data_IF_343525180216
#
_entry.id   IF_343525180216
#
_cell.length_a   1.000
_cell.length_b   1.000
_cell.length_c   1.000
_cell.angle_alpha   90.00
_cell.angle_beta   90.00
_cell.angle_gamma   90.00
#
_symmetry.space_group_name_H-M   'P 1'
#
loop_
_entity.id
_entity.type
_entity.pdbx_description
1 polymer ?
#
# COMPACT_ATOMS: atom_id res chain seq x y z
N UNK A 1 -2.01 15.76 -11.90
CA UNK A 1 -0.20 15.53 -12.47
C UNK A 1 -1.09 14.15 -13.02
N UNK A 2 -0.48 13.96 -14.62
CA UNK A 2 -0.02 12.85 -15.53
C UNK A 2 0.89 12.10 -15.07
N UNK A 3 0.06 10.79 -15.40
CA UNK A 3 1.35 9.75 -14.92
C UNK A 3 1.42 8.49 -16.38
N UNK A 4 2.17 7.93 -16.26
CA UNK A 4 2.46 7.15 -17.55
C UNK A 4 1.45 5.77 -17.30
N UNK A 5 0.84 5.40 -18.26
CA UNK A 5 0.28 4.46 -18.56
C UNK A 5 -0.06 2.90 -19.19
N UNK A 6 1.24 3.34 -19.83
CA UNK A 6 2.12 2.59 -20.81
C UNK A 6 3.09 1.54 -19.64
N UNK A 7 3.59 2.06 -19.11
CA UNK A 7 4.78 1.67 -18.06
C UNK A 7 4.52 0.29 -17.52
N UNK A 8 5.76 -0.67 -17.41
CA UNK A 8 5.52 -1.70 -16.35
C UNK A 8 5.42 -1.24 -15.34
N UNK A 9 4.65 -1.93 -14.28
CA UNK A 9 3.91 -1.13 -12.68
C UNK A 9 4.79 -2.65 -11.47
N UNK A 10 5.38 -2.39 -10.70
CA UNK A 10 5.66 -2.59 -9.13
C UNK A 10 4.92 -1.88 -8.22
N UNK A 11 4.15 -2.83 -7.22
CA UNK A 11 3.49 -2.42 -6.33
C UNK A 11 3.93 -2.85 -5.53
N UNK A 12 4.60 -2.53 -4.62
CA UNK A 12 4.79 -3.34 -2.40
C UNK A 12 3.67 -2.94 -2.05
N UNK A 13 3.21 -3.89 -0.77
CA UNK A 13 2.40 -3.92 -0.50
C UNK A 13 2.71 -4.15 1.30
N UNK A 14 3.12 -3.13 2.38
CA UNK A 14 3.45 -3.35 3.38
C UNK A 14 1.85 -3.41 4.66
N UNK A 15 2.01 -4.49 5.31
CA UNK A 15 0.54 -5.06 5.62
C UNK A 15 -0.74 -5.75 5.06
N UNK A 16 -0.83 -7.32 5.58
CA UNK A 16 -1.35 -7.88 4.87
C UNK A 16 -2.57 -8.01 5.93
N UNK A 17 -3.11 -7.19 6.87
CA UNK A 17 -3.64 -7.34 8.04
C UNK A 17 -5.37 -7.00 7.41
N UNK A 18 -5.97 -6.60 8.39
CA UNK A 18 -7.47 -5.93 8.15
C UNK A 18 -7.91 -5.13 6.68
N UNK A 19 -6.76 -4.11 6.31
CA UNK A 19 -7.08 -3.58 5.31
C UNK A 19 -6.14 -3.89 3.72
N UNK A 20 -4.63 -4.09 4.09
CA UNK A 20 -4.03 -5.39 3.03
C UNK A 20 -4.98 -6.09 2.63
N UNK A 21 -5.60 -6.63 3.25
CA UNK A 21 -6.93 -8.41 2.77
C UNK A 21 -7.74 -8.06 1.83
N UNK A 22 -8.07 -6.60 2.30
CA UNK A 22 -9.47 -6.35 1.35
C UNK A 22 -8.87 -5.75 0.32
N UNK A 23 -6.92 -5.23 0.12
CA UNK A 23 -6.64 -4.55 -0.86
C UNK A 23 -6.01 -5.91 -1.82
N UNK A 24 -5.56 -6.27 -1.34
CA UNK A 24 -5.01 -7.75 -2.42
C UNK A 24 -6.21 -8.17 -3.15
N UNK A 25 -7.06 -8.54 -3.35
CA UNK A 25 -7.73 -9.24 -4.72
C UNK A 25 -7.97 -8.09 -5.75
N UNK A 26 -8.41 -6.91 -5.05
CA UNK A 26 -8.62 -5.93 -6.14
C UNK A 26 -7.52 -5.74 -6.54
N UNK A 27 -5.67 -5.31 -6.29
CA UNK A 27 -5.16 -5.36 -7.03
C UNK A 27 -4.67 -6.51 -8.16
N UNK A 28 -4.93 -7.38 -7.81
CA UNK A 28 -4.87 -8.48 -8.27
C UNK A 28 -5.37 -8.33 -9.99
N UNK A 29 -6.96 -8.04 -9.53
CA UNK A 29 -7.39 -8.29 -10.59
C UNK A 29 -7.11 -7.01 -11.63
N UNK A 30 -6.97 -6.00 -10.57
CA UNK A 30 -6.76 -4.73 -11.52
C UNK A 30 -5.29 -4.85 -12.65
N UNK A 31 -4.27 -5.40 -11.78
CA UNK A 31 -3.12 -5.75 -12.82
C UNK A 31 -3.39 -6.56 -13.89
N UNK A 32 -4.29 -7.91 -13.51
CA UNK A 32 -4.80 -8.73 -14.78
C UNK A 32 -5.07 -7.81 -15.59
N UNK A 33 -6.20 -6.86 -15.43
CA UNK A 33 -6.95 -6.25 -16.14
C UNK A 33 -5.94 -4.97 -17.41
N UNK A 34 -5.29 -4.82 -17.01
CA UNK A 34 -3.99 -4.06 -17.71
C UNK A 34 -3.46 -4.09 -18.18
N UNK A 35 -3.36 -5.89 -18.78
CA UNK A 35 -2.81 -6.31 -19.65
C UNK A 35 -1.14 -5.88 -20.29
N UNK A 36 -0.57 -5.73 -18.87
CA UNK A 36 1.17 -4.71 -18.89
C UNK A 36 1.65 -5.50 -18.11
N UNK A 37 3.14 -5.99 -18.51
CA UNK A 37 3.58 -6.41 -17.08
C UNK A 37 3.44 -5.48 -15.75
N UNK A 38 3.67 -6.28 -14.85
CA UNK A 38 3.51 -5.96 -13.51
C UNK A 38 3.89 -6.97 -12.56
N UNK A 39 4.06 -6.70 -10.84
CA UNK A 39 4.57 -7.26 -10.32
C UNK A 39 3.53 -6.44 -8.73
N UNK A 40 3.49 -7.67 -8.24
CA UNK A 40 2.47 -7.12 -6.82
C UNK A 40 3.05 -8.49 -5.44
N UNK A 41 4.61 -7.89 -4.89
CA UNK A 41 4.97 -7.94 -3.71
C UNK A 41 3.76 -7.58 -2.37
N UNK A 42 3.49 -8.41 -1.46
CA UNK A 42 3.33 -8.52 -0.09
C UNK A 42 3.83 -9.18 0.62
N UNK A 43 4.08 -8.61 1.62
CA UNK A 43 5.06 -7.86 2.69
C UNK A 43 4.58 -8.04 4.15
N UNK A 44 4.21 -8.93 5.01
CA UNK A 44 4.04 -9.22 6.23
C UNK A 44 4.32 -10.37 7.48
N UNK A 45 5.01 -9.96 8.46
CA UNK A 45 5.39 -11.14 9.06
C UNK A 45 4.42 -11.99 10.25
N UNK A 46 3.51 -11.48 9.81
CA UNK A 46 2.45 -12.25 11.09
C UNK A 46 1.98 -13.50 10.26
N UNK A 47 1.34 -14.37 11.33
CA UNK A 47 0.16 -15.39 10.76
C UNK A 47 -1.50 -15.02 10.88
N UNK A 48 -1.43 -16.08 10.09
CA UNK A 48 -3.05 -16.25 10.46
C UNK A 48 -3.56 -16.68 11.98
N UNK A 49 -4.03 -15.67 12.81
CA UNK A 49 -4.72 -16.21 14.04
C UNK A 49 -6.45 -16.02 14.07
N UNK A 50 -6.60 -17.16 14.82
CA UNK A 50 -8.47 -16.64 15.26
C UNK A 50 -8.98 -15.77 15.19
N UNK A 51 -8.50 -14.97 16.07
CA UNK A 51 -8.99 -13.14 16.12
C UNK A 51 -9.39 -12.58 15.28
N UNK A 52 -8.63 -13.02 14.01
CA UNK A 52 -8.10 -12.35 12.88
C UNK A 52 -9.68 -12.69 11.67
N UNK A 53 -10.01 -14.04 11.91
CA UNK A 53 -11.25 -14.29 10.95
C UNK A 53 -12.67 -13.39 11.17
N UNK A 54 -12.29 -12.08 11.75
CA UNK A 54 -13.52 -11.36 12.27
C UNK A 54 -13.42 -10.57 11.11
N UNK A 55 -12.48 -10.13 11.04
CA UNK A 55 -12.48 -8.91 10.08
C UNK A 55 -11.43 -8.50 9.26
N UNK A 56 -10.54 -9.98 8.82
CA UNK A 56 -9.37 -9.95 7.89
C UNK A 56 -9.85 -10.72 7.30
N UNK A 57 -9.64 -10.73 5.58
CA UNK A 57 -10.28 -11.41 4.40
C UNK A 57 -9.69 -12.87 4.48
N UNK A 58 -9.25 -13.53 5.56
CA UNK A 58 -8.94 -15.00 5.95
C UNK A 58 -10.00 -15.75 6.27
N UNK A 59 -10.09 -17.08 5.86
CA UNK A 59 -10.38 -18.35 6.49
C UNK A 59 -10.18 -19.28 7.47
N UNK A 60 -11.32 -20.35 7.99
CA UNK A 60 -10.49 -21.22 8.75
C UNK A 60 -9.15 -21.97 8.50
N UNK A 61 -9.30 -22.16 6.65
CA UNK A 61 -8.59 -23.09 6.58
C UNK A 61 -6.88 -22.29 6.54
N UNK A 62 -6.78 -21.09 6.66
CA UNK A 62 -5.35 -20.02 6.37
C UNK A 62 -4.75 -19.83 8.20
N UNK A 63 -5.54 -20.83 9.14
CA UNK A 63 -4.74 -20.95 10.16
C UNK A 63 -3.58 -21.43 10.32
N UNK A 64 -2.45 -20.30 11.42
CA UNK A 64 -1.04 -20.82 11.31
C UNK A 64 -0.30 -20.75 10.32
N UNK A 65 -1.05 -19.73 8.96
CA UNK A 65 -0.47 -19.55 7.92
C UNK A 65 0.43 -18.29 7.46
N UNK A 66 1.05 -18.01 6.74
CA UNK A 66 1.59 -16.52 6.83
C UNK A 66 0.65 -15.79 6.13
N UNK A 67 0.62 -14.60 6.76
CA UNK A 67 -0.73 -14.04 5.45
C UNK A 67 -0.39 -13.03 4.98
N UNK A 68 0.99 -12.33 4.03
CA UNK A 68 1.49 -12.38 2.46
C UNK A 68 1.33 -13.65 2.42
N UNK A 69 1.82 -14.31 2.58
CA UNK A 69 2.29 -15.64 1.16
C UNK A 69 0.48 -16.40 0.54
N UNK A 70 -0.70 -16.45 1.97
CA UNK A 70 -1.98 -16.46 1.63
C UNK A 70 -2.63 -15.66 0.87
N UNK A 71 -2.47 -14.41 1.16
CA UNK A 71 -3.19 -13.24 0.15
C UNK A 71 -2.56 -13.49 -1.56
N UNK A 72 -0.78 -14.01 -1.42
CA UNK A 72 -0.30 -13.83 -2.77
C UNK A 72 -0.42 -15.05 -3.54
N UNK A 73 -0.59 -16.14 -2.96
CA UNK A 73 -0.60 -17.20 -3.55
C UNK A 73 -1.85 -17.55 -3.97
N UNK A 74 -3.29 -17.23 -3.26
CA UNK A 74 -4.31 -17.17 -3.17
C UNK A 74 -5.56 -16.77 -4.43
N UNK A 75 -4.73 -15.23 -4.98
CA UNK A 75 -4.76 -14.69 -5.68
C UNK A 75 -4.44 -14.22 -6.99
N UNK A 76 -2.64 -14.55 -6.72
CA UNK A 76 -2.24 -14.69 -8.00
C UNK A 76 -2.19 -16.33 -8.75
N UNK A 77 -2.71 -16.89 -8.18
CA UNK A 77 -3.42 -18.07 -8.78
C UNK A 77 -4.93 -17.86 -9.29
N UNK A 78 -5.89 -17.31 -9.10
CA UNK A 78 -6.71 -17.03 -9.84
C UNK A 78 -6.53 -16.16 -10.71
N UNK A 79 -5.78 -15.21 -10.71
CA UNK A 79 -5.27 -14.49 -12.65
C UNK A 79 -4.19 -14.87 -13.27
N UNK A 80 -3.79 -16.18 -12.77
CA UNK A 80 -2.36 -16.52 -13.63
C UNK A 80 -1.45 -15.97 -13.57
N UNK A 81 -1.24 -15.45 -12.28
CA UNK A 81 0.12 -13.73 -11.82
C UNK A 81 0.97 -15.19 -11.23
N UNK A 82 2.18 -14.40 -11.27
CA UNK A 82 3.33 -14.98 -10.18
C UNK A 82 3.08 -14.15 -9.04
N UNK A 83 3.01 -15.26 -7.76
CA UNK A 83 2.96 -15.42 -6.34
C UNK A 83 4.31 -14.42 -5.97
N UNK A 84 4.60 -13.14 -5.95
CA UNK A 84 4.99 -12.04 -5.08
C UNK A 84 5.30 -12.08 -3.54
N UNK A 85 5.81 -12.81 -2.37
CA UNK A 85 5.47 -11.95 -0.99
C UNK A 85 6.76 -12.25 0.11
N UNK A 86 7.09 -11.55 1.09
CA UNK A 86 8.16 -11.18 1.58
C UNK A 86 7.37 -11.96 3.29
N UNK A 87 7.26 -13.06 3.65
CA UNK A 87 6.71 -13.68 4.99
C UNK A 87 7.80 -13.13 6.24
N UNK A 88 7.95 -11.81 5.90
CA UNK A 88 8.87 -11.32 7.22
C UNK A 88 8.31 -9.47 7.33
N UNK A 89 8.34 -9.15 8.32
CA UNK A 89 8.20 -7.77 8.93
C UNK A 89 9.12 -6.75 8.16
N UNK A 90 9.02 -5.84 7.28
CA UNK A 90 10.04 -4.88 6.76
C UNK A 90 10.11 -3.81 7.72
N UNK A 91 11.53 -3.74 8.42
CA UNK A 91 11.72 -2.84 9.53
C UNK A 91 12.75 -2.20 9.30
N UNK A 92 13.95 -1.89 8.60
CA UNK A 92 14.79 -1.64 8.33
C UNK A 92 14.78 -1.25 6.70
N UNK A 93 15.44 0.05 6.22
CA UNK A 93 15.63 1.74 5.20
C UNK A 93 16.24 0.21 3.91
N UNK A 94 17.32 -0.30 4.50
CA UNK A 94 17.88 -1.04 3.35
C UNK A 94 17.12 -1.96 2.44
N UNK A 95 16.29 -2.68 3.54
CA UNK A 95 15.47 -4.35 3.05
C UNK A 95 14.14 -3.06 1.84
N UNK A 96 13.78 -2.18 2.74
CA UNK A 96 12.65 -1.05 2.29
C UNK A 96 13.15 -0.48 0.79
N UNK A 97 14.32 0.00 0.45
CA UNK A 97 14.48 0.83 -0.75
C UNK A 97 14.73 -0.60 -1.42
N UNK A 98 15.61 -1.70 -1.15
CA UNK A 98 15.29 -2.70 -2.75
C UNK A 98 14.10 -3.21 -2.73
N UNK A 99 12.82 -3.23 -1.74
CA UNK A 99 11.86 -3.49 -2.55
C UNK A 99 11.21 -2.53 -3.55
N UNK A 100 11.70 -1.21 -2.70
CA UNK A 100 10.71 -0.36 -3.77
C UNK A 100 11.72 0.07 -4.97
N UNK A 101 12.90 -0.53 -5.13
CA UNK A 101 14.34 -0.39 -6.36
C UNK A 101 12.86 -0.56 -8.00
N UNK A 102 13.14 0.76 -8.86
CA UNK A 102 12.43 0.36 -10.13
C UNK A 102 13.53 -0.16 -10.70
N UNK A 103 13.21 -1.30 -11.01
CA UNK A 103 13.60 -2.42 -12.18
C UNK A 103 13.78 -1.40 -13.45
N UNK A 104 14.60 -2.48 -14.81
CA UNK A 104 14.31 -1.69 -15.87
C UNK A 104 14.02 -2.90 -16.93
N UNK A 105 13.02 -2.61 -16.98
CA UNK A 105 12.23 -3.87 -18.08
C UNK A 105 12.96 -3.58 -19.79
N UNK A 106 13.88 -4.63 -20.17
CA UNK A 106 14.31 -4.66 -21.92
C UNK A 106 12.90 -5.40 -22.61
N UNK A 107 12.16 -4.33 -23.37
CA UNK A 107 11.08 -4.93 -24.63
C UNK A 107 11.85 -6.35 -25.24
N UNK A 108 11.43 -7.27 -25.19
CA UNK A 108 11.03 -8.62 -26.37
C UNK A 108 11.79 -7.82 -28.08
N UNK A 109 11.54 -7.05 -27.78
CA UNK A 109 12.31 -5.79 -28.85
C UNK A 109 13.54 -4.82 -28.89
N UNK A 110 14.46 -4.91 -28.62
CA UNK A 110 15.40 -4.17 -27.75
C UNK A 110 15.87 -3.21 -28.79
N UNK A 111 15.23 -2.33 -29.35
CA UNK A 111 14.99 -1.02 -30.09
C UNK A 111 14.81 -0.02 -29.46
N UNK A 112 14.24 -0.23 -28.28
CA UNK A 112 13.76 0.98 -27.30
C UNK A 112 14.84 1.04 -26.11
N UNK A 113 14.51 2.30 -25.18
CA UNK A 113 15.33 2.34 -24.22
C UNK A 113 14.59 1.82 -23.26
N UNK A 114 15.99 1.15 -21.98
CA UNK A 114 14.89 0.37 -21.01
C UNK A 114 13.69 1.02 -20.02
N UNK A 115 13.11 0.76 -20.14
CA UNK A 115 10.94 1.56 -19.61
C UNK A 115 11.88 1.13 -17.94
N UNK A 116 12.00 1.88 -16.94
CA UNK A 116 11.45 1.64 -15.50
C UNK A 116 10.26 1.29 -15.19
N UNK A 117 10.41 1.01 -14.09
CA UNK A 117 8.82 0.24 -13.67
C UNK A 117 8.80 1.94 -12.93
N UNK A 118 6.98 2.11 -13.06
CA UNK A 118 6.62 2.82 -11.89
C UNK A 118 5.99 2.42 -10.96
N UNK A 119 6.70 2.50 -9.46
CA UNK A 119 6.90 2.07 -8.31
C UNK A 119 5.32 2.11 -7.37
N UNK A 120 4.90 1.85 -6.52
CA UNK A 120 3.66 2.13 -6.05
C UNK A 120 3.94 1.33 -5.00
N UNK A 121 4.31 2.14 -3.37
CA UNK A 121 4.37 1.69 -2.33
C UNK A 121 2.92 1.90 -1.50
N UNK A 122 2.34 0.74 -0.83
CA UNK A 122 1.05 0.70 -0.45
C UNK A 122 1.09 0.64 1.41
N UNK A 123 1.06 1.35 2.20
CA UNK A 123 1.34 1.32 3.39
C UNK A 123 -0.19 0.64 4.18
N UNK A 124 0.07 -0.67 4.55
CA UNK A 124 -1.28 -0.85 5.07
C UNK A 124 -1.23 -1.31 6.33
N UNK A 125 -0.35 -0.53 7.26
CA UNK A 125 0.08 -0.82 8.29
C UNK A 125 -0.69 -0.17 9.45
N UNK A 126 -0.66 -0.54 10.71
CA UNK A 126 -1.34 -0.17 11.56
C UNK A 126 -0.05 0.61 13.43
N UNK A 127 1.20 0.67 12.98
CA UNK A 127 1.81 1.40 13.88
C UNK A 127 2.69 2.21 13.19
N UNK A 128 3.05 3.66 13.83
CA UNK A 128 3.91 4.85 13.59
C UNK A 128 5.21 4.45 13.26
N UNK A 129 5.68 3.37 13.46
CA UNK A 129 6.87 3.54 13.08
C UNK A 129 7.56 2.75 11.98
N UNK A 130 6.37 1.72 11.44
CA UNK A 130 6.48 1.50 9.79
C UNK A 130 6.14 2.89 8.80
N UNK A 131 5.77 3.79 9.55
CA UNK A 131 5.36 4.55 8.72
C UNK A 131 6.42 5.67 8.72
N UNK A 132 6.70 6.14 9.32
CA UNK A 132 8.12 6.53 9.85
C UNK A 132 9.17 6.07 8.63
N UNK A 133 9.19 4.86 8.80
CA UNK A 133 10.09 4.29 7.94
C UNK A 133 9.95 4.36 6.67
N UNK A 134 8.47 3.64 6.02
CA UNK A 134 8.00 4.34 4.67
C UNK A 134 8.37 6.05 4.03
N UNK A 135 8.08 6.80 5.28
CA UNK A 135 8.46 7.97 4.78
C UNK A 135 9.85 8.51 4.41
N UNK A 136 10.51 7.87 5.51
CA UNK A 136 12.59 8.10 5.05
C UNK A 136 12.94 7.47 3.71
N UNK A 137 11.62 5.79 3.33
CA UNK A 137 12.30 5.62 1.89
C UNK A 137 11.56 6.09 1.12
N UNK A 138 10.62 7.20 1.06
CA UNK A 138 9.98 7.49 0.10
C UNK A 138 10.80 9.44 0.04
N UNK A 139 11.27 9.84 0.89
CA UNK A 139 12.08 11.13 0.57
C UNK A 139 13.63 10.67 0.27
N UNK A 140 14.25 9.43 0.31
CA UNK A 140 15.18 8.68 -0.69
C UNK A 140 15.04 8.22 -1.99
N UNK A 141 14.36 7.75 -2.36
CA UNK A 141 13.11 7.67 -3.84
C UNK A 141 13.66 8.33 -4.83
N UNK A 142 13.87 8.19 -5.86
CA UNK A 142 14.41 9.36 -6.55
C UNK A 142 12.33 9.69 -7.19
N UNK A 143 11.87 8.50 -7.67
CA UNK A 143 10.40 8.27 -8.48
C UNK A 143 9.63 7.42 -7.63
N UNK A 144 8.58 7.82 -6.81
CA UNK A 144 7.61 6.73 -5.57
C UNK A 144 6.24 7.44 -5.91
N UNK A 145 5.36 6.95 -5.81
CA UNK A 145 4.09 6.53 -5.52
C UNK A 145 3.49 6.22 -3.98
N UNK A 146 3.45 6.62 -3.19
CA UNK A 146 3.43 6.48 -1.23
C UNK A 146 1.47 6.80 -1.02
N UNK A 147 1.05 5.54 -0.80
CA UNK A 147 -0.47 5.37 -0.64
C UNK A 147 -0.53 4.79 0.42
N UNK A 148 -0.90 5.84 1.81
CA UNK A 148 -1.01 5.44 3.46
C UNK A 148 -2.39 5.20 3.69
N UNK A 149 -2.64 4.09 4.22
CA UNK A 149 -4.04 3.99 4.85
C UNK A 149 -3.90 3.90 6.51
N UNK A 150 -4.64 4.47 7.32
CA UNK A 150 -4.57 4.38 8.65
C UNK A 150 -6.25 4.89 9.12
N UNK A 151 -6.22 3.23 10.00
CA UNK A 151 -7.95 3.39 10.05
C UNK A 151 -7.88 3.23 11.47
N UNK A 152 -9.11 3.69 12.54
CA UNK A 152 -9.28 3.01 14.06
C UNK A 152 -10.49 2.18 13.66
N UNK A 153 -11.27 2.10 14.17
CA UNK A 153 -12.93 1.50 14.66
C UNK A 153 -13.87 2.00 13.57
N UNK A 154 -14.02 3.48 13.57
CA UNK A 154 -14.85 3.74 12.99
C UNK A 154 -14.65 4.94 12.29
N UNK A 155 -13.31 5.31 12.15
CA UNK A 155 -12.81 6.14 10.79
C UNK A 155 -11.50 5.85 10.34
N UNK A 156 -10.87 6.85 9.27
CA UNK A 156 -9.50 6.88 9.07
C UNK A 156 -9.32 7.62 8.11
N UNK A 157 -8.26 7.79 7.24
CA UNK A 157 -7.77 8.50 6.32
C UNK A 157 -6.67 7.79 5.22
N UNK A 158 -6.99 7.45 3.84
CA UNK A 158 -6.31 7.60 2.92
C UNK A 158 -4.69 9.32 2.32
N UNK A 159 -4.15 8.81 2.53
CA UNK A 159 -2.80 10.08 2.39
C UNK A 159 -1.91 9.34 0.99
N UNK A 160 -2.05 9.98 -0.54
CA UNK A 160 -0.88 9.89 -1.80
C UNK A 160 0.12 10.59 -1.41
N UNK A 161 1.05 10.37 -1.57
CA UNK A 161 2.32 11.35 -1.59
C UNK A 161 3.08 10.98 -2.94
N UNK A 162 3.80 11.64 -3.26
CA UNK A 162 4.28 11.56 -4.68
C UNK A 162 5.51 12.05 -4.78
N UNK A 163 6.41 11.28 -5.44
CA UNK A 163 8.46 11.71 -5.67
C UNK A 163 8.16 11.66 -6.87
N UNK A 164 8.97 12.74 -7.48
CA UNK A 164 9.65 13.00 -8.84
C UNK A 164 10.90 13.34 -8.93
N UNK A 165 11.89 12.76 -9.68
CA UNK A 165 13.01 13.28 -10.00
C UNK A 165 13.64 13.96 -8.77
N UNK A 166 13.88 13.00 -7.74
CA UNK A 166 14.38 13.60 -6.15
C UNK A 166 13.74 14.47 -5.45
N UNK A 167 12.37 15.31 -6.26
CA UNK A 167 11.50 15.99 -5.48
C UNK A 167 10.36 15.46 -5.37
N UNK A 168 9.62 16.26 -3.97
CA UNK A 168 8.41 15.87 -3.92
C UNK A 168 7.38 16.61 -4.52
N UNK A 169 6.68 16.56 -5.20
CA UNK A 169 5.54 16.52 -5.55
C UNK A 169 4.18 16.77 -5.04
N UNK A 170 4.09 15.97 -4.02
CA UNK A 170 2.83 15.85 -3.12
C UNK A 170 3.06 15.16 -2.03
N UNK A 171 3.00 15.64 -0.51
CA UNK A 171 3.34 15.38 0.74
C UNK A 171 2.83 13.94 0.86
N UNK A 172 3.74 12.95 1.38
CA UNK A 172 3.09 11.53 1.93
C UNK A 172 2.88 12.01 3.25
N UNK A 173 2.24 10.63 3.83
CA UNK A 173 1.31 10.62 5.13
C UNK A 173 1.75 11.67 6.02
N UNK A 174 3.43 11.10 6.61
CA UNK A 174 3.89 12.17 7.46
C UNK A 174 4.77 13.70 7.21
N UNK A 175 4.22 13.68 6.38
CA UNK A 175 4.44 15.38 5.64
C UNK A 175 2.65 16.20 5.66
N UNK A 176 1.99 15.19 5.84
CA UNK A 176 0.40 15.61 6.22
C UNK A 176 0.06 15.43 7.51
N UNK A 177 0.75 14.57 8.24
CA UNK A 177 0.49 14.45 10.08
C UNK A 177 1.58 14.20 10.71
N UNK A 178 2.25 15.72 10.48
CA UNK A 178 4.45 15.37 11.26
C UNK A 178 4.34 14.67 12.55
N UNK A 179 3.30 14.72 13.19
CA UNK A 179 3.34 14.43 14.52
C UNK A 179 3.60 12.88 14.68
N UNK A 180 3.12 11.82 13.35
CA UNK A 180 3.62 10.48 13.11
C UNK A 180 4.90 10.56 13.01
N UNK A 181 5.75 11.54 12.20
CA UNK A 181 7.42 11.39 12.52
C UNK A 181 8.01 11.79 13.85
N UNK A 182 7.05 11.70 14.88
CA UNK A 182 7.35 12.20 16.41
C UNK A 182 7.12 11.16 17.45
N UNK A 183 6.28 10.62 17.10
CA UNK A 183 5.56 9.28 17.83
C UNK A 183 6.40 8.20 18.06
N UNK A 184 6.40 7.94 19.17
CA UNK A 184 7.52 6.74 20.17
C UNK A 184 6.58 5.43 20.08
N UNK A 185 6.79 5.20 18.75
CA UNK A 185 6.21 3.79 18.42
C UNK A 185 7.26 2.80 18.12
N UNK A 186 7.23 1.33 18.55
CA UNK A 186 7.41 -0.04 18.06
C UNK A 186 7.39 -0.45 16.46
N UNK A 187 8.51 -0.96 16.50
CA UNK A 187 8.49 -2.32 15.11
C UNK A 187 7.32 -3.73 15.60
N UNK A 188 6.43 -4.46 14.64
CA UNK A 188 5.94 -5.51 14.76
C UNK A 188 6.75 -6.39 15.97
N UNK A 189 7.72 -6.94 15.58
CA UNK A 189 8.79 -7.72 15.83
C UNK A 189 9.32 -7.57 17.44
N UNK A 190 9.34 -5.71 17.43
CA UNK A 190 9.52 -5.63 19.28
C UNK A 190 8.60 -5.38 19.86
N UNK A 191 7.14 -6.03 19.85
CA UNK A 191 6.12 -5.86 20.79
C UNK A 191 5.81 -7.75 21.06
N UNK A 192 5.74 -7.86 22.53
CA UNK A 192 5.08 -8.83 23.12
C UNK A 192 3.75 -9.28 22.55
N UNK A 193 3.62 -10.77 22.86
CA UNK A 193 2.05 -11.48 22.42
C UNK A 193 0.49 -10.53 23.02
N UNK A 194 1.06 -10.02 24.01
CA UNK A 194 0.14 -9.61 25.10
C UNK A 194 0.26 -7.87 24.72
N UNK A 195 0.98 -7.23 24.37
CA UNK A 195 1.05 -5.93 23.39
C UNK A 195 0.75 -5.77 22.26
N UNK A 196 0.95 -6.96 21.37
CA UNK A 196 0.21 -6.98 19.99
C UNK A 196 -1.71 -7.23 20.27
N UNK A 197 -2.11 -7.58 21.10
CA UNK A 197 -3.39 -7.87 21.96
C UNK A 197 -4.05 -6.69 22.42
N UNK A 198 -2.97 -5.69 22.63
CA UNK A 198 -3.76 -4.26 23.46
C UNK A 198 -3.83 -3.29 21.99
N UNK A 199 -3.29 -3.75 20.55
CA UNK A 199 -3.87 -2.84 19.61
C UNK A 199 -5.56 -2.05 19.26
N UNK A 200 -4.83 -0.94 18.91
CA UNK A 200 -6.61 -0.28 18.90
C UNK A 200 -7.43 -0.89 17.72
N UNK A 201 -8.91 -1.08 18.65
CA UNK A 201 -9.99 -1.46 17.81
C UNK A 201 -10.08 -1.19 16.46
N UNK A 202 -10.33 -2.04 15.63
CA UNK A 202 -10.76 -1.97 14.22
C UNK A 202 -11.82 -2.57 14.08
N UNK A 203 -12.24 -1.74 12.84
CA UNK A 203 -13.84 -2.70 11.94
C UNK A 203 -13.47 -3.64 11.21
N UNK A 204 -14.18 -3.80 10.65
CA UNK A 204 -14.44 -4.77 9.42
C UNK A 204 -14.96 -4.01 8.49
N UNK A 205 -15.47 -2.75 8.59
CA UNK A 205 -16.19 -1.90 8.15
C UNK A 205 -15.25 -0.56 7.38
N UNK A 206 -14.40 -0.32 8.63
CA UNK A 206 -13.68 0.56 8.62
C UNK A 206 -12.20 0.01 7.71
N UNK A 207 -11.73 -1.15 7.65
CA UNK A 207 -10.35 -1.50 7.09
C UNK A 207 -10.98 -2.32 5.36
N UNK A 208 -12.59 -2.11 4.94
CA UNK A 208 -13.24 -2.40 3.63
C UNK A 208 -13.29 -0.71 3.29
N UNK A 209 -13.43 -0.16 3.73
CA UNK A 209 -13.72 1.52 3.47
C UNK A 209 -12.21 1.90 2.99
N UNK A 210 -11.22 1.98 4.19
CA UNK A 210 -9.74 2.32 3.75
C UNK A 210 -9.55 1.80 2.26
N UNK A 211 -9.22 0.63 2.63
CA UNK A 211 -9.50 -0.54 1.20
C UNK A 211 -9.87 -0.01 0.08
N UNK A 212 -11.07 0.36 0.08
CA UNK A 212 -11.52 0.69 -1.54
C UNK A 212 -10.97 1.91 -1.84
N UNK A 213 -10.75 2.88 -0.78
CA UNK A 213 -10.00 4.46 -1.19
C UNK A 213 -8.68 4.04 -1.89
N UNK A 214 -8.14 3.12 -1.24
CA UNK A 214 -6.73 3.05 -1.56
C UNK A 214 -6.68 2.28 -3.40
N UNK A 215 -7.67 1.34 -3.64
CA UNK A 215 -7.95 0.60 -4.54
C UNK A 215 -8.44 2.00 -5.64
N UNK A 216 -9.41 3.23 -4.97
CA UNK A 216 -9.89 4.16 -5.95
C UNK A 216 -8.74 4.78 -6.98
N UNK A 217 -7.84 5.03 -5.64
CA UNK A 217 -6.36 5.90 -5.80
C UNK A 217 -5.50 4.96 -7.26
N UNK A 218 -4.98 3.59 -6.63
CA UNK A 218 -4.32 3.00 -7.91
C UNK A 218 -4.62 3.11 -8.57
N UNK A 219 -6.00 2.69 -9.04
CA UNK A 219 -7.02 2.70 -10.19
C UNK A 219 -6.98 4.27 -10.83
N UNK A 220 -7.10 5.17 -10.48
CA UNK A 220 -6.86 6.14 -11.19
C UNK A 220 -5.63 6.74 -11.79
N UNK A 221 -4.45 6.21 -10.89
CA UNK A 221 -3.13 6.49 -11.42
C UNK A 221 -2.71 5.40 -12.53
N UNK A 222 -3.37 4.21 -12.45
CA UNK A 222 -2.53 3.02 -13.82
C UNK A 222 -3.82 3.21 -14.22
N UNK A 223 -5.03 3.93 -14.54
CA UNK A 223 -6.03 3.28 -15.74
C UNK A 223 -6.49 5.09 -15.98
N UNK A 224 -6.00 5.78 -15.32
CA UNK A 224 -6.54 7.39 -15.83
C UNK A 224 -5.52 8.30 -16.24
N UNK A 225 -4.15 7.70 -15.85
CA UNK A 225 -3.22 8.59 -15.55
C UNK A 225 -2.79 9.47 -14.69
N UNK A 226 -4.02 9.77 -13.85
CA UNK A 226 -3.71 10.46 -12.92
C UNK A 226 -4.48 10.33 -11.05
N UNK A 227 -4.14 10.66 -10.26
CA UNK A 227 -5.16 10.73 -9.23
C UNK A 227 -5.08 12.71 -8.66
N UNK A 228 -6.23 12.74 -8.81
CA UNK A 228 -6.32 14.27 -8.25
C UNK A 228 -6.51 14.34 -6.41
N UNK A 229 -7.30 13.27 -6.03
CA UNK A 229 -7.18 12.99 -4.44
C UNK A 229 -6.04 12.87 -3.71
N UNK A 230 -5.61 13.95 -3.03
CA UNK A 230 -4.61 13.90 -1.83
C UNK A 230 -4.71 13.18 -0.77
N UNK A 231 -6.10 13.08 -0.51
CA UNK A 231 -6.22 12.70 1.25
C UNK A 231 -7.65 12.74 1.58
N UNK A 232 -8.22 11.97 1.67
CA UNK A 232 -9.85 10.94 1.76
C UNK A 232 -9.43 10.61 3.24
N UNK A 233 -10.29 11.50 3.60
CA UNK A 233 -11.30 11.17 5.18
C UNK A 233 -12.14 10.16 4.82
N UNK A 234 -12.68 9.47 6.14
CA UNK A 234 -13.53 8.61 5.70
C UNK A 234 -14.44 8.31 7.60
N UNK A 235 -15.48 8.01 7.84
CA UNK A 235 -16.54 7.77 8.81
C UNK A 235 -17.51 6.43 8.65
N UNK A 236 -17.49 5.37 9.26
CA UNK A 236 -18.03 4.40 8.44
C UNK A 236 -19.32 4.45 10.02
N UNK A 237 -19.10 5.50 10.89
CA UNK A 237 -20.11 5.31 11.60
C UNK A 237 -20.93 6.39 11.36
N UNK A 238 -20.80 7.48 10.37
CA UNK A 238 -22.05 8.42 9.56
C UNK A 238 -22.04 8.12 8.09
N UNK A 239 -21.42 7.39 8.14
CA UNK A 239 -20.73 7.28 6.06
C UNK A 239 -20.92 7.98 5.45
N UNK A 240 -19.83 8.56 5.62
CA UNK A 240 -19.27 9.82 5.54
C UNK A 240 -17.50 9.55 4.64
N UNK A 241 -17.35 10.76 3.57
CA UNK A 241 -16.37 10.70 2.91
C UNK A 241 -15.91 11.65 2.67
N UNK A 242 -14.82 12.41 2.76
CA UNK A 242 -14.48 14.22 2.13
C UNK A 242 -13.14 13.56 1.75
N UNK A 243 -12.99 14.01 0.17
CA UNK A 243 -11.70 14.13 -0.05
C UNK A 243 -11.32 15.72 -0.17
N UNK A 244 -9.65 15.84 0.13
CA UNK A 244 -9.02 17.16 -0.24
C UNK A 244 -8.57 16.68 -1.96
N UNK A 245 -8.67 17.53 -2.77
CA UNK A 245 -8.09 17.52 -3.79
C UNK A 245 -6.79 18.28 -4.66
N UNK A 246 -6.07 17.70 -4.84
CA UNK A 246 -4.95 19.16 -6.12
C UNK A 246 -5.43 20.25 -6.49
N UNK A 247 -4.81 20.92 -5.74
CA UNK A 247 -5.53 22.65 -6.85
C UNK A 247 -5.09 22.48 -7.84
N UNK A 248 -5.63 22.64 -8.80
CA UNK A 248 -5.21 22.88 -10.24
C UNK A 248 -4.48 23.73 -9.81
N UNK A 249 -3.20 24.12 -10.20
CA UNK A 249 -2.54 25.35 -10.94
C UNK A 249 -3.04 25.13 -12.57
N UNK A 250 -4.18 26.60 -12.02
CA UNK A 250 -4.09 27.15 -13.15
C UNK A 250 -3.23 27.41 -14.28
N UNK A 251 -2.89 26.63 -15.55
CA UNK A 251 -1.45 27.91 -16.18
C UNK A 251 -2.26 29.18 -15.90
N UNK A 252 -1.31 29.98 -15.59
CA UNK A 252 -0.60 31.40 -15.37
C UNK A 252 0.07 31.90 -16.94
#
# INVERSE_FOLDING_TARGET
MKLPTNTPVKIVMLGAGGTGGHIAPHIYRLLYALDRPSRFIICDGDKVEFKNLVRQNFSPADLGENKAKILAERYASVFGMEAEYLPAFVEDLDTLTTLIHADGWAGEYSRYPTVREQVILLGAVDNDKSRQLCHKAFLKAENLIYIDSGNGEFSGQVVCGVRRNGRTVRKPVGGVFPELLKAQDRFPSELSCAEASLADPQSMAANITAATIVVDMVYNILVNGECSARQTDFSTKTVRMSTTLEKNRSAA
#
